data_IF_988093779825
#
_entry.id   IF_988093779825
#
_cell.length_a   1.000
_cell.length_b   1.000
_cell.length_c   1.000
_cell.angle_alpha   90.00
_cell.angle_beta   90.00
_cell.angle_gamma   90.00
#
_symmetry.space_group_name_H-M   'P 1'
#
loop_
_entity.id
_entity.type
_entity.pdbx_description
1 polymer ?
#
# COMPACT_ATOMS: atom_id res chain seq x y z
N UNK A 1 -16.84 -2.13 -23.51
CA UNK A 1 -16.31 -2.34 -21.96
C UNK A 1 -16.74 -0.71 -21.57
N UNK A 2 -17.18 -0.31 -20.42
CA UNK A 2 -17.08 1.57 -20.55
C UNK A 2 -16.21 1.80 -19.73
N UNK A 3 -15.59 3.14 -19.77
CA UNK A 3 -13.96 3.34 -18.86
C UNK A 3 -14.10 3.31 -17.85
N UNK A 4 -15.33 3.44 -17.24
CA UNK A 4 -15.64 2.89 -15.60
C UNK A 4 -15.07 1.34 -15.37
N UNK A 5 -15.74 0.60 -16.33
CA UNK A 5 -15.41 -0.65 -15.83
C UNK A 5 -14.01 -1.20 -16.28
N UNK A 6 -13.39 -0.71 -17.11
CA UNK A 6 -11.99 -0.82 -17.52
C UNK A 6 -11.44 -0.37 -16.43
N UNK A 7 -11.48 0.89 -15.57
CA UNK A 7 -11.05 0.98 -14.36
C UNK A 7 -11.22 0.28 -13.04
N UNK A 8 -11.92 -0.06 -12.98
CA UNK A 8 -12.79 -0.83 -12.18
C UNK A 8 -11.85 -2.43 -12.07
N UNK A 9 -11.78 -2.67 -13.18
CA UNK A 9 -10.79 -4.11 -13.08
C UNK A 9 -9.48 -4.30 -13.62
N UNK A 10 -8.93 -2.54 -13.66
CA UNK A 10 -7.58 -2.43 -13.45
C UNK A 10 -7.39 -2.20 -12.12
N UNK A 11 -8.27 -1.89 -11.34
CA UNK A 11 -7.87 -1.37 -9.33
C UNK A 11 -8.10 -2.76 -9.08
N UNK A 12 -8.82 -3.93 -9.45
CA UNK A 12 -8.49 -5.31 -8.60
C UNK A 12 -7.31 -5.42 -8.78
N UNK A 13 -6.92 -5.96 -9.94
CA UNK A 13 -5.69 -6.11 -10.09
C UNK A 13 -4.38 -5.50 -9.43
N UNK A 14 -4.08 -4.06 -9.35
CA UNK A 14 -3.61 -3.19 -8.36
C UNK A 14 -4.07 -3.55 -7.31
N UNK A 15 -4.87 -4.04 -6.45
CA UNK A 15 -5.39 -3.86 -4.96
C UNK A 15 -4.36 -4.94 -4.19
N UNK A 16 -4.11 -4.12 -2.60
CA UNK A 16 -3.73 -5.07 -1.72
C UNK A 16 -4.63 -4.68 -0.95
N UNK A 17 -5.40 -5.59 -0.89
CA UNK A 17 -6.30 -6.23 0.11
C UNK A 17 -6.34 -6.11 1.28
N UNK A 18 -7.37 -5.14 2.26
CA UNK A 18 -6.22 -5.02 3.70
C UNK A 18 -7.52 -5.00 5.10
N UNK A 19 -6.82 -5.52 5.57
CA UNK A 19 -7.23 -5.58 7.13
C UNK A 19 -6.22 -6.01 7.98
N UNK A 20 -6.23 -4.26 8.70
CA UNK A 20 -5.10 -4.14 9.89
C UNK A 20 -6.37 -3.43 11.02
N UNK A 21 -7.34 -4.16 11.37
CA UNK A 21 -8.26 -4.04 12.59
C UNK A 21 -7.41 -4.60 14.39
N UNK A 22 -7.66 -4.06 15.03
CA UNK A 22 -7.39 -4.55 16.17
C UNK A 22 -7.96 -5.89 16.73
N UNK A 23 -9.29 -5.74 16.24
CA UNK A 23 -10.33 -7.26 16.60
C UNK A 23 -9.50 -8.42 15.18
N UNK A 24 -8.52 -8.31 14.32
CA UNK A 24 -8.38 -9.42 13.42
C UNK A 24 -8.30 -10.61 13.87
N UNK A 25 -8.34 -12.11 13.57
CA UNK A 25 -8.34 -13.12 13.52
C UNK A 25 -7.81 -13.51 12.76
N UNK A 26 -7.38 -15.43 12.87
CA UNK A 26 -7.30 -16.31 11.54
C UNK A 26 -8.47 -16.41 10.65
N UNK A 27 -9.34 -16.46 11.48
CA UNK A 27 -10.74 -16.50 10.45
C UNK A 27 -11.24 -15.44 9.61
N UNK A 28 -10.99 -14.07 10.00
CA UNK A 28 -11.43 -12.95 9.40
C UNK A 28 -9.73 -12.81 8.23
N UNK A 29 -9.07 -13.03 8.45
CA UNK A 29 -7.98 -13.77 7.20
C UNK A 29 -7.95 -14.55 6.48
N UNK A 30 -8.07 -15.78 6.94
CA UNK A 30 -9.14 -16.46 6.00
C UNK A 30 -10.10 -16.48 5.03
N UNK A 31 -10.85 -15.97 5.00
CA UNK A 31 -11.81 -14.98 4.61
C UNK A 31 -11.87 -13.90 4.12
N UNK A 32 -10.55 -12.92 4.28
CA UNK A 32 -10.16 -11.78 3.23
C UNK A 32 -9.02 -12.78 2.04
N UNK A 33 -8.13 -13.81 2.35
CA UNK A 33 -7.81 -14.56 1.31
C UNK A 33 -8.67 -14.93 -0.10
N UNK A 34 -10.20 -15.69 0.74
CA UNK A 34 -11.35 -15.67 -0.47
C UNK A 34 -11.39 -14.73 -0.99
N UNK A 35 -11.79 -13.29 -0.44
CA UNK A 35 -12.34 -12.43 -0.90
C UNK A 35 -10.71 -11.98 -2.28
N UNK A 36 -9.75 -12.14 -1.96
CA UNK A 36 -8.89 -11.58 -2.84
C UNK A 36 -8.87 -12.43 -4.07
N UNK A 37 -9.16 -13.43 -4.10
CA UNK A 37 -9.66 -14.40 -5.64
C UNK A 37 -11.43 -14.04 -5.87
N UNK A 38 -11.17 -12.91 -7.03
CA UNK A 38 -12.11 -12.33 -7.41
C UNK A 38 -12.52 -13.02 -8.83
N UNK A 39 -14.60 -12.81 -9.22
CA UNK A 39 -14.52 -13.65 -10.25
C UNK A 39 -13.79 -12.71 -11.19
N UNK A 40 -13.45 -11.63 -11.12
CA UNK A 40 -12.51 -10.20 -12.46
C UNK A 40 -11.27 -10.96 -12.41
N UNK A 41 -11.20 -11.51 -11.29
CA UNK A 41 -9.30 -12.03 -11.64
C UNK A 41 -8.94 -11.53 -9.96
N UNK A 42 -7.54 -11.83 -9.67
CA UNK A 42 -7.55 -12.23 -8.11
C UNK A 42 -6.35 -10.37 -7.94
N UNK A 43 -6.32 -10.05 -6.89
CA UNK A 43 -5.91 -9.07 -6.60
C UNK A 43 -4.40 -9.57 -5.83
N UNK A 44 -3.87 -7.60 -6.45
CA UNK A 44 -2.16 -8.11 -5.67
C UNK A 44 -1.45 -8.67 -4.97
N UNK A 45 -2.08 -8.33 -3.65
CA UNK A 45 -2.08 -8.65 -2.34
C UNK A 45 -2.74 -9.06 -1.62
N UNK A 46 -2.58 -9.81 -0.20
CA UNK A 46 -3.51 -8.93 1.00
C UNK A 46 -2.54 -7.98 1.41
N UNK A 47 -2.55 -7.26 2.71
CA UNK A 47 -2.16 -6.56 3.43
C UNK A 47 -3.02 -6.99 4.92
N UNK A 48 -2.05 -7.59 5.64
CA UNK A 48 -2.18 -7.86 7.05
C UNK A 48 -1.66 -7.77 8.17
N UNK A 49 -1.59 -7.72 9.44
CA UNK A 49 -0.88 -7.80 10.54
C UNK A 49 0.70 -9.03 10.54
N UNK A 50 1.21 -8.88 10.88
CA UNK A 50 2.79 -9.67 10.61
C UNK A 50 2.46 -11.19 11.22
N UNK A 51 1.66 -11.35 12.56
CA UNK A 51 1.30 -12.74 13.12
C UNK A 51 0.42 -13.47 12.58
N UNK A 52 -0.19 -12.79 11.15
CA UNK A 52 -1.23 -13.70 10.07
C UNK A 52 -0.70 -14.49 8.80
N UNK A 53 0.53 -13.60 8.78
CA UNK A 53 1.21 -14.22 7.30
C UNK A 53 1.66 -16.02 7.34
N UNK A 54 1.94 -16.44 8.25
CA UNK A 54 1.61 -18.38 8.11
C UNK A 54 0.60 -18.95 7.77
N UNK A 55 -1.10 -18.25 8.64
CA UNK A 55 -1.72 -18.57 8.17
C UNK A 55 -2.63 -17.79 6.74
N UNK A 56 -2.43 -16.75 6.04
CA UNK A 56 -2.42 -16.38 5.13
C UNK A 56 -2.03 -17.02 3.77
N UNK A 57 -0.63 -17.03 3.85
CA UNK A 57 0.43 -18.01 2.88
C UNK A 57 -0.40 -20.01 2.96
N UNK A 58 -0.98 -20.55 3.85
CA UNK A 58 -1.69 -21.59 3.84
C UNK A 58 -3.11 -21.25 3.29
N UNK A 59 -3.40 -20.62 3.57
CA UNK A 59 -5.08 -20.79 2.93
C UNK A 59 -4.83 -20.44 1.56
N UNK A 60 -3.90 -18.78 1.26
CA UNK A 60 -3.83 -18.65 -0.18
C UNK A 60 -3.27 -20.10 -1.33
N UNK A 61 -2.31 -21.09 -0.63
CA UNK A 61 -2.22 -22.09 -1.36
C UNK A 61 -2.90 -22.83 -1.39
N UNK A 62 -3.95 -23.22 -0.50
CA UNK A 62 -5.12 -24.20 -0.38
C UNK A 62 -5.90 -23.96 -1.40
N UNK A 63 -6.36 -22.66 -1.73
CA UNK A 63 -7.49 -21.96 -2.28
C UNK A 63 -7.26 -22.08 -4.07
N UNK A 64 -5.58 -22.28 -4.22
CA UNK A 64 -4.92 -21.90 -5.37
C UNK A 64 -4.55 -20.88 -5.64
N UNK A 65 -4.31 -19.46 -5.27
CA UNK A 65 -3.85 -17.90 -4.86
C UNK A 65 -2.47 -18.18 -4.55
N UNK A 66 -1.34 -19.05 -5.31
CA UNK A 66 -0.13 -18.57 -4.56
C UNK A 66 0.20 -17.47 -5.10
N UNK A 67 0.22 -16.80 -6.22
CA UNK A 67 0.31 -15.85 -6.61
C UNK A 67 0.12 -13.93 -5.95
N UNK A 68 -0.58 -13.98 -5.14
CA UNK A 68 -1.55 -13.24 -4.67
C UNK A 68 -0.40 -12.64 -3.39
N UNK A 69 -0.05 -11.78 -3.44
CA UNK A 69 1.07 -11.57 -2.55
C UNK A 69 1.35 -11.05 -1.48
N UNK A 70 1.72 -11.70 -0.09
CA UNK A 70 1.46 -10.78 1.30
C UNK A 70 1.93 -10.09 1.75
N UNK A 71 1.77 -8.94 2.34
CA UNK A 71 2.12 -7.74 2.38
C UNK A 71 2.03 -7.32 3.77
N UNK A 72 2.37 -6.95 4.53
CA UNK A 72 2.52 -7.08 5.83
C UNK A 72 2.82 -4.98 6.56
N UNK A 73 2.88 -4.78 7.94
CA UNK A 73 3.24 -3.43 7.97
C UNK A 73 4.44 -3.76 9.28
N UNK A 74 4.87 -2.49 9.04
CA UNK A 74 6.39 -2.45 10.73
C UNK A 74 6.41 -0.78 10.46
N UNK A 75 6.94 -0.82 11.80
CA UNK A 75 6.94 0.63 12.67
C UNK A 75 5.61 1.10 12.77
N UNK A 76 4.18 0.48 12.55
CA UNK A 76 2.86 0.80 12.92
C UNK A 76 2.19 0.61 13.97
N UNK A 77 1.20 1.68 14.30
CA UNK A 77 1.00 2.93 12.72
C UNK A 77 1.35 4.26 12.60
N UNK A 78 2.65 4.37 14.35
CA UNK A 78 3.39 5.54 14.97
C UNK A 78 4.44 6.23 13.90
N UNK A 79 4.93 5.26 13.34
CA UNK A 79 6.25 5.99 12.52
C UNK A 79 7.26 6.36 13.65
N UNK A 80 7.85 5.58 14.38
CA UNK A 80 8.61 6.22 15.48
C UNK A 80 9.69 5.77 14.78
N UNK A 81 10.61 6.89 15.83
CA UNK A 81 12.66 7.08 14.96
C UNK A 81 13.55 6.05 15.47
N UNK A 82 13.12 4.80 16.20
CA UNK A 82 13.75 4.00 16.93
C UNK A 82 14.35 2.98 15.42
N UNK A 83 14.93 3.16 15.00
CA UNK A 83 15.50 2.20 13.90
C UNK A 83 16.04 1.00 14.06
N UNK A 84 16.33 0.20 15.22
CA UNK A 84 16.83 -0.65 15.80
C UNK A 84 15.42 -1.73 15.62
N UNK A 85 14.18 -0.64 16.12
CA UNK A 85 13.24 -1.47 16.45
C UNK A 85 11.90 -1.92 15.10
N UNK A 86 12.03 -0.75 14.33
CA UNK A 86 12.17 -1.05 12.86
C UNK A 86 12.62 -1.84 12.36
N UNK A 87 13.86 -2.07 12.33
CA UNK A 87 14.48 -3.70 11.47
C UNK A 87 14.27 -4.93 12.41
N UNK A 88 14.15 -4.92 13.67
CA UNK A 88 13.56 -6.09 14.00
C UNK A 88 12.30 -6.16 13.66
N UNK A 89 11.17 -5.89 13.63
CA UNK A 89 9.69 -6.21 13.10
C UNK A 89 10.02 -6.52 11.73
N UNK A 90 10.73 -5.58 10.59
CA UNK A 90 10.98 -6.06 9.27
C UNK A 90 12.06 -7.46 9.06
N UNK A 91 12.66 -7.69 9.95
CA UNK A 91 13.37 -9.14 10.03
C UNK A 91 12.08 -9.70 10.54
N UNK A 92 11.27 -9.78 11.36
CA UNK A 92 10.53 -10.66 11.57
C UNK A 92 9.48 -11.20 10.65
N UNK A 93 9.07 -9.93 10.04
CA UNK A 93 7.84 -10.02 8.88
C UNK A 93 8.56 -10.45 7.78
N UNK A 94 9.75 -10.43 7.63
CA UNK A 94 10.36 -11.65 6.62
C UNK A 94 10.70 -13.12 6.53
N UNK A 95 11.03 -13.42 8.09
CA UNK A 95 11.31 -14.28 8.30
C UNK A 95 10.00 -15.08 8.71
N UNK A 96 8.43 -14.01 8.66
CA UNK A 96 7.43 -14.64 8.46
C UNK A 96 6.44 -15.47 7.74
N UNK A 97 7.53 -15.22 6.50
CA UNK A 97 7.45 -15.16 5.11
C UNK A 97 6.50 -13.69 4.00
N UNK A 98 6.63 -12.83 4.80
CA UNK A 98 6.19 -11.21 4.13
C UNK A 98 6.64 -11.81 2.47
N UNK A 99 5.89 -11.34 1.02
CA UNK A 99 6.50 -11.16 -0.06
C UNK A 99 7.00 -9.48 0.12
N UNK A 100 6.08 -8.59 0.57
CA UNK A 100 6.33 -7.24 0.83
C UNK A 100 6.00 -6.57 2.70
N UNK A 101 6.65 -5.92 2.60
CA UNK A 101 6.82 -5.08 3.89
C UNK A 101 6.61 -3.33 3.71
N UNK A 102 5.52 -2.71 4.41
CA UNK A 102 4.99 -1.47 4.19
C UNK A 102 5.82 -0.99 5.70
N UNK A 103 6.16 -0.02 6.20
CA UNK A 103 7.30 0.76 6.97
C UNK A 103 6.90 2.11 7.40
N UNK A 104 6.71 2.55 8.21
CA UNK A 104 6.40 3.92 8.36
C UNK A 104 7.43 4.63 8.60
N UNK A 105 7.55 5.80 8.03
CA UNK A 105 8.67 6.45 7.76
C UNK A 105 8.62 7.19 9.29
N UNK A 106 9.05 7.85 9.89
CA UNK A 106 9.66 8.80 11.18
C UNK A 106 8.92 10.07 10.86
N UNK A 107 7.68 10.55 10.40
CA UNK A 107 7.37 11.31 9.64
C UNK A 107 7.51 12.65 10.94
N UNK A 108 7.20 12.67 11.99
CA UNK A 108 7.43 13.61 13.33
C UNK A 108 8.71 14.08 13.26
N UNK A 109 10.06 13.18 13.02
CA UNK A 109 11.00 13.81 13.18
C UNK A 109 11.75 14.87 11.89
N UNK A 110 11.01 14.02 10.61
CA UNK A 110 11.20 15.37 9.60
C UNK A 110 10.33 16.43 9.99
N UNK A 111 9.26 16.45 10.66
CA UNK A 111 8.22 17.72 10.81
C UNK A 111 9.37 18.36 11.88
N UNK A 112 9.94 18.01 12.53
CA UNK A 112 11.08 18.22 13.88
C UNK A 112 12.52 19.21 13.10
N UNK A 113 12.70 18.68 11.30
CA UNK A 113 13.61 18.84 10.73
C UNK A 113 14.62 18.00 11.22
N UNK A 114 14.70 16.40 11.51
CA UNK A 114 15.49 15.70 11.28
C UNK A 114 15.43 14.64 10.29
N UNK A 115 16.34 15.45 8.96
CA UNK A 115 15.91 14.52 7.70
C UNK A 115 16.92 13.09 7.68
N UNK A 116 17.92 13.10 8.52
CA UNK A 116 19.00 11.85 8.90
C UNK A 116 18.14 10.76 9.05
N UNK A 117 17.57 10.85 10.47
CA UNK A 117 16.74 9.51 10.87
C UNK A 117 15.99 8.68 9.96
N UNK A 118 15.08 9.46 8.93
CA UNK A 118 14.18 9.05 7.96
C UNK A 118 15.35 8.40 6.90
N UNK A 119 16.32 8.79 6.31
CA UNK A 119 17.08 8.47 5.67
C UNK A 119 17.37 6.79 5.97
N UNK A 120 18.26 6.96 6.96
CA UNK A 120 18.92 5.77 8.11
C UNK A 120 17.91 4.55 7.91
N UNK A 121 16.77 5.01 8.44
CA UNK A 121 15.83 3.85 9.09
C UNK A 121 15.41 3.01 7.38
N UNK A 122 14.86 4.16 6.74
CA UNK A 122 14.48 3.63 5.31
C UNK A 122 15.54 2.43 4.72
N UNK A 123 16.88 2.83 4.79
CA UNK A 123 17.89 2.00 4.38
C UNK A 123 18.26 0.96 4.89
N UNK A 124 18.30 0.92 6.31
CA UNK A 124 18.26 0.05 7.40
C UNK A 124 17.06 -0.85 6.85
N UNK A 125 15.75 -0.98 6.77
CA UNK A 125 14.88 -1.79 6.75
C UNK A 125 14.22 -2.31 4.67
N UNK A 126 15.56 -1.47 4.43
CA UNK A 126 15.61 -2.18 2.90
C UNK A 126 16.56 -3.54 3.04
N UNK A 127 17.60 -3.08 3.72
CA UNK A 127 18.72 -3.91 4.22
C UNK A 127 18.45 -5.14 4.67
N UNK A 128 17.21 -4.98 5.39
CA UNK A 128 16.47 -5.58 6.41
C UNK A 128 15.38 -6.94 5.54
N UNK A 129 15.26 -6.60 4.26
CA UNK A 129 14.15 -7.08 3.48
C UNK A 129 14.82 -7.86 2.76
N UNK A 130 16.56 -7.58 2.04
CA UNK A 130 17.25 -8.20 1.41
C UNK A 130 16.43 -7.80 -0.11
N UNK A 131 16.62 -9.04 -0.88
CA UNK A 131 16.42 -8.44 -2.50
C UNK A 131 15.43 -9.06 -3.11
N UNK A 132 14.15 -10.29 -2.19
CA UNK A 132 13.20 -11.15 -2.72
C UNK A 132 12.14 -10.19 -1.59
N UNK A 133 12.29 -9.39 -1.11
CA UNK A 133 11.30 -8.60 -0.48
C UNK A 133 10.62 -6.94 -0.79
N UNK A 134 9.55 -6.59 -1.57
CA UNK A 134 9.25 -5.41 -1.34
C UNK A 134 9.52 -4.51 -0.17
N UNK A 135 10.12 -3.35 -0.47
CA UNK A 135 9.69 -2.16 0.57
C UNK A 135 9.16 -1.02 0.27
N UNK A 136 7.62 -1.07 1.14
CA UNK A 136 7.02 0.56 0.82
C UNK A 136 7.21 1.33 1.76
N UNK A 137 6.99 2.74 1.72
CA UNK A 137 7.54 3.44 2.54
C UNK A 137 6.08 4.13 2.70
N UNK A 138 5.47 3.92 3.95
CA UNK A 138 4.26 5.15 4.57
C UNK A 138 5.04 6.46 4.98
N UNK A 139 4.66 7.54 3.78
CA UNK A 139 4.89 8.87 4.53
C UNK A 139 4.11 9.74 5.45
N UNK A 140 2.95 9.01 5.49
CA UNK A 140 1.78 9.49 6.12
C UNK A 140 1.31 10.98 5.84
N UNK A 141 0.86 11.28 4.70
CA UNK A 141 0.87 12.49 3.80
C UNK A 141 -0.48 13.33 4.94
N UNK A 142 -1.29 12.81 4.90
CA UNK A 142 -2.68 13.42 5.93
C UNK A 142 -1.90 13.98 7.11
N UNK A 143 -0.76 13.75 7.71
CA UNK A 143 -0.15 14.67 9.07
C UNK A 143 0.84 15.38 8.82
N UNK A 144 1.67 14.92 7.46
CA UNK A 144 2.69 16.07 6.96
C UNK A 144 1.73 17.26 6.29
N UNK A 145 1.17 17.25 5.20
CA UNK A 145 0.51 18.15 5.04
C UNK A 145 1.06 19.10 3.90
N UNK A 146 1.82 19.63 4.37
CA UNK A 146 2.97 20.62 3.96
C UNK A 146 3.58 19.67 2.25
N UNK A 147 3.05 20.46 1.46
CA UNK A 147 3.91 19.72 0.25
C UNK A 147 5.10 19.52 0.23
N UNK A 148 6.11 20.72 0.41
CA UNK A 148 7.14 20.35 0.60
C UNK A 148 8.44 19.43 1.40
N UNK A 149 7.09 18.97 2.81
CA UNK A 149 7.16 17.99 3.22
C UNK A 149 6.89 16.64 2.72
N UNK A 150 5.72 16.61 1.86
CA UNK A 150 5.49 15.60 1.58
C UNK A 150 6.72 15.12 0.57
N UNK A 151 7.33 15.80 -0.37
CA UNK A 151 8.17 16.02 -1.60
C UNK A 151 9.85 14.85 -0.32
N UNK A 152 9.54 16.33 0.38
CA UNK A 152 11.16 15.83 1.16
C UNK A 152 11.12 14.22 2.09
N UNK A 153 10.04 13.28 2.15
CA UNK A 153 9.43 12.31 2.58
C UNK A 153 9.97 11.44 1.31
N UNK A 154 9.42 11.50 0.18
CA UNK A 154 9.80 11.19 -0.68
C UNK A 154 10.54 11.15 -1.59
N UNK A 155 11.12 11.92 -1.48
CA UNK A 155 13.20 12.02 -2.16
C UNK A 155 13.53 11.27 -0.89
N UNK A 156 13.78 11.51 0.29
CA UNK A 156 14.33 10.82 1.51
C UNK A 156 14.00 9.30 1.28
N UNK A 157 13.14 9.00 1.02
CA UNK A 157 12.80 7.23 0.91
C UNK A 157 13.24 6.90 -0.40
N UNK A 158 12.67 7.26 -1.15
CA UNK A 158 13.72 7.14 -2.62
C UNK A 158 15.53 6.85 -2.41
N UNK A 159 16.14 7.74 -2.07
CA UNK A 159 17.08 8.05 -2.15
C UNK A 159 17.80 6.81 -1.05
N UNK A 160 16.94 6.68 0.16
CA UNK A 160 17.28 5.08 1.23
C UNK A 160 17.03 3.80 0.46
N UNK A 161 16.61 3.73 -0.80
CA UNK A 161 15.81 2.57 -1.51
C UNK A 161 14.66 2.10 -1.58
N UNK A 162 13.69 2.46 -1.36
CA UNK A 162 12.22 2.24 -0.99
C UNK A 162 12.29 1.88 -2.89
N UNK A 163 11.06 0.72 -2.43
CA UNK A 163 10.74 0.14 -3.78
C UNK A 163 9.30 1.03 -3.75
N UNK A 164 8.64 1.24 -3.31
CA UNK A 164 7.12 1.97 -3.42
C UNK A 164 7.11 2.82 -1.77
N UNK A 165 6.26 3.99 -2.61
CA UNK A 165 6.27 5.02 -1.77
C UNK A 165 4.45 5.15 -1.27
N UNK A 166 3.95 4.85 0.22
CA UNK A 166 2.71 4.90 0.38
C UNK A 166 2.34 6.25 1.05
N UNK A 167 0.94 6.56 0.43
CA UNK A 167 0.39 7.97 1.10
C UNK A 167 0.26 7.50 2.99
N UNK A 168 -0.41 6.66 3.20
CA UNK A 168 -1.20 6.68 4.86
C UNK A 168 -1.16 5.55 5.08
N UNK A 169 -1.14 5.25 6.53
CA UNK A 169 -1.36 4.27 7.27
C UNK A 169 -3.07 3.57 7.20
N UNK A 170 -3.66 4.54 7.10
CA UNK A 170 -5.07 4.63 7.39
C UNK A 170 -5.47 4.79 9.01
N UNK A 171 -4.87 5.09 9.89
CA UNK A 171 -5.06 5.34 10.95
C UNK A 171 -5.37 7.04 11.53
N UNK A 172 -5.55 7.44 10.22
CA UNK A 172 -5.19 9.08 10.84
C UNK A 172 -6.45 9.57 10.29
N UNK A 173 -6.86 10.96 10.35
CA UNK A 173 -8.41 11.19 9.92
C UNK A 173 -7.95 11.68 8.62
N UNK A 174 -6.93 11.85 7.34
CA UNK A 174 -6.88 12.16 6.05
C UNK A 174 -6.01 11.17 5.74
N UNK A 175 -6.45 10.87 4.21
CA UNK A 175 -5.35 9.85 3.66
C UNK A 175 -5.02 10.17 2.75
N UNK A 176 -4.92 9.10 1.62
CA UNK A 176 -5.06 9.19 0.31
C UNK A 176 -5.65 10.41 -0.36
N UNK A 177 -5.24 11.71 -0.62
CA UNK A 177 -5.50 12.80 -1.46
C UNK A 177 -4.68 12.84 -3.14
N UNK A 178 -5.37 13.36 -3.99
CA UNK A 178 -5.05 13.57 -5.30
C UNK A 178 -4.24 14.54 -5.22
N UNK A 179 -4.30 16.02 -4.71
CA UNK A 179 -2.64 16.30 -4.52
C UNK A 179 -1.42 15.48 -3.96
N UNK A 180 -1.64 14.65 -2.85
CA UNK A 180 -0.68 14.00 -2.53
C UNK A 180 -0.03 12.88 -3.14
N UNK A 181 -0.72 12.27 -3.95
CA UNK A 181 -0.41 11.70 -4.94
C UNK A 181 0.33 12.63 -6.46
N UNK A 182 -0.16 13.59 -7.16
CA UNK A 182 0.23 14.30 -7.69
C UNK A 182 1.60 14.49 -6.97
N UNK A 183 2.36 14.79 -6.37
CA UNK A 183 3.35 15.41 -5.42
C UNK A 183 4.57 14.47 -5.42
N UNK A 184 3.84 12.93 -4.68
CA UNK A 184 5.09 11.96 -4.82
C UNK A 184 4.98 11.13 -6.30
N UNK A 185 3.91 11.06 -6.82
CA UNK A 185 4.62 10.66 -8.43
C UNK A 185 5.20 11.83 -9.26
N UNK A 186 5.48 13.04 -9.15
CA UNK A 186 6.20 13.81 -9.44
C UNK A 186 7.64 13.59 -9.35
N UNK A 187 7.92 13.35 -8.19
CA UNK A 187 8.78 12.81 -7.29
C UNK A 187 9.46 11.49 -7.83
N UNK A 188 8.71 10.52 -8.14
CA UNK A 188 9.21 9.69 -8.76
C UNK A 188 9.66 9.86 -10.22
N UNK A 189 8.83 10.78 -10.73
CA UNK A 189 8.79 10.76 -12.21
C UNK A 189 10.33 11.16 -12.69
N UNK A 190 11.01 12.38 -11.53
CA UNK A 190 12.27 13.26 -11.62
C UNK A 190 12.89 12.39 -10.95
N UNK A 191 13.42 11.57 -10.03
CA UNK A 191 14.44 10.88 -9.33
C UNK A 191 14.38 9.45 -9.73
N UNK A 192 13.42 8.72 -9.99
CA UNK A 192 13.13 7.03 -10.17
C UNK A 192 11.68 6.43 -10.85
N UNK A 193 11.76 6.78 -11.77
CA UNK A 193 9.97 5.66 -12.35
C UNK A 193 10.31 4.45 -12.34
N UNK A 194 10.97 4.02 -11.64
CA UNK A 194 10.66 2.57 -10.83
C UNK A 194 10.34 2.30 -10.21
N UNK A 195 10.58 3.07 -8.89
CA UNK A 195 9.70 3.19 -7.87
C UNK A 195 8.25 3.36 -7.69
N UNK A 196 7.71 2.21 -6.87
CA UNK A 196 6.13 2.62 -7.04
C UNK A 196 4.93 3.13 -6.25
N UNK A 197 4.30 3.63 -6.74
CA UNK A 197 2.99 4.46 -5.97
C UNK A 197 1.84 3.73 -5.32
N UNK A 198 1.66 4.03 -3.89
CA UNK A 198 0.61 3.37 -3.38
C UNK A 198 -0.55 4.21 -2.32
N UNK A 199 -1.81 4.98 -3.01
CA UNK A 199 -2.55 5.36 -2.46
C UNK A 199 -3.00 4.49 -1.44
N UNK A 200 -3.33 4.91 -0.49
CA UNK A 200 -4.28 3.95 0.83
C UNK A 200 -5.02 4.99 1.42
N UNK A 201 -6.11 4.32 1.58
CA UNK A 201 -7.82 4.80 2.37
C UNK A 201 -7.85 6.26 1.38
N UNK A 202 -9.33 6.38 1.75
CA UNK A 202 -9.89 7.05 1.32
C UNK A 202 -10.28 6.65 0.05
N UNK A 203 -9.79 5.95 -1.22
CA UNK A 203 -10.14 5.46 -2.38
C UNK A 203 -11.47 4.65 -2.22
N UNK A 204 -12.81 5.18 -3.02
CA UNK A 204 -14.12 4.37 -2.44
C UNK A 204 -14.65 3.82 -3.14
N UNK A 205 -14.37 4.32 -4.84
CA UNK A 205 -15.16 3.41 -5.90
C UNK A 205 -14.44 3.80 -7.18
N UNK A 206 -14.88 2.81 -8.66
CA UNK A 206 -14.50 2.57 -9.50
C UNK A 206 -13.98 4.20 -10.40
N UNK A 207 -14.53 5.43 -9.70
CA UNK A 207 -14.35 6.58 -10.48
C UNK A 207 -13.05 7.50 -9.77
N UNK A 208 -13.14 7.16 -8.50
CA UNK A 208 -11.83 7.61 -7.67
C UNK A 208 -10.63 6.93 -7.99
N UNK A 209 -10.68 5.37 -8.07
CA UNK A 209 -9.20 4.73 -8.74
C UNK A 209 -9.30 5.08 -10.06
N UNK A 210 -9.84 5.79 -10.97
CA UNK A 210 -9.72 6.16 -12.23
C UNK A 210 -9.17 7.23 -11.97
N UNK A 211 -9.58 8.63 -11.35
CA UNK A 211 -8.62 10.00 -10.94
C UNK A 211 -7.65 9.45 -10.88
N UNK A 212 -6.92 8.49 -9.43
CA UNK A 212 -5.56 8.08 -9.48
C UNK A 212 -4.83 7.77 -10.79
N UNK A 213 -5.16 6.81 -11.14
CA UNK A 213 -4.39 6.34 -12.39
C UNK A 213 -4.47 7.19 -13.67
N UNK A 214 -5.41 8.11 -13.53
CA UNK A 214 -5.39 9.21 -14.60
C UNK A 214 -4.03 10.51 -14.18
N UNK A 215 -3.66 10.38 -12.82
CA UNK A 215 -2.60 11.16 -12.34
C UNK A 215 -1.12 10.36 -13.12
N UNK A 216 -1.54 8.45 -12.49
CA UNK A 216 -0.43 8.03 -12.74
C UNK A 216 0.23 8.18 -14.28
N UNK A 217 -1.05 7.92 -15.22
CA UNK A 217 -0.82 8.16 -16.88
C UNK A 217 -0.34 9.63 -17.35
N UNK A 218 -0.47 10.56 -16.72
CA UNK A 218 -0.28 11.83 -16.93
C UNK A 218 1.17 12.26 -16.67
N UNK A 219 1.37 11.38 -15.24
CA UNK A 219 3.22 12.22 -15.03
C UNK A 219 3.99 11.08 -15.71
N UNK A 220 3.78 9.67 -15.43
CA UNK A 220 4.67 8.80 -15.90
C UNK A 220 4.34 7.72 -16.86
N UNK A 221 3.19 7.78 -17.83
CA UNK A 221 2.76 7.40 -19.18
C UNK A 221 1.58 5.99 -18.75
N UNK A 222 0.78 6.09 -19.43
CA UNK A 222 -0.22 5.25 -19.74
C UNK A 222 -0.41 3.59 -18.93
N UNK A 223 1.42 3.06 -19.61
CA UNK A 223 0.96 2.00 -18.79
C UNK A 223 1.79 1.42 -17.91
N UNK A 224 2.81 2.72 -17.57
CA UNK A 224 3.20 2.63 -16.23
C UNK A 224 2.30 1.71 -14.71
N UNK A 225 1.03 2.30 -14.43
CA UNK A 225 0.68 1.25 -13.43
C UNK A 225 0.05 -0.06 -13.83
N UNK A 226 1.29 -0.36 -12.84
CA UNK A 226 1.08 -2.26 -13.27
C UNK A 226 1.15 -2.56 -11.55
N UNK A 227 1.30 -3.93 -11.48
CA UNK A 227 1.21 -4.25 -9.69
C UNK A 227 2.56 -4.11 -9.33
N UNK A 228 3.89 -3.94 -9.69
CA UNK A 228 5.09 -3.59 -9.82
C UNK A 228 5.28 -1.82 -9.35
N UNK A 229 4.70 -1.61 -10.12
CA UNK A 229 4.65 0.32 -9.79
C UNK A 229 3.36 1.32 -9.31
N UNK A 230 2.20 0.37 -9.01
CA UNK A 230 1.07 1.32 -8.40
C UNK A 230 0.24 -0.11 -7.33
N UNK A 231 -0.30 0.19 -6.46
CA UNK A 231 -1.51 -0.27 -5.32
C UNK A 231 -1.91 0.73 -5.00
N UNK A 232 -3.74 0.06 -4.75
CA UNK A 232 -4.48 0.40 -4.30
C UNK A 232 -4.43 -0.08 -2.82
N UNK A 233 -4.07 0.36 -1.37
CA UNK A 233 -4.48 0.34 -0.54
C UNK A 233 -5.86 0.08 0.13
N UNK A 234 -6.61 -0.69 0.30
CA UNK A 234 -7.93 -0.41 0.31
C UNK A 234 -8.55 -1.70 0.87
N UNK A 235 -10.21 -1.75 1.74
CA UNK A 235 -10.51 -3.17 2.19
C UNK A 235 -11.76 -2.37 1.43
N UNK A 236 -12.47 -1.51 1.89
CA UNK A 236 -14.27 -1.53 1.17
C UNK A 236 -14.44 -1.42 -0.27
N UNK A 237 -13.14 -0.96 -1.29
CA UNK A 237 -13.45 -0.96 -2.68
C UNK A 237 -13.49 -1.87 -3.55
N UNK A 238 -13.15 -3.28 -3.19
CA UNK A 238 -13.29 -4.43 -3.78
C UNK A 238 -14.72 -4.58 -3.99
N UNK A 239 -15.65 -4.35 -3.03
CA UNK A 239 -17.27 -4.45 -2.71
C UNK A 239 -17.22 -3.51 -4.23
N UNK A 240 -17.66 -2.52 -4.00
CA UNK A 240 -17.69 -1.30 -5.27
C UNK A 240 -17.02 -1.34 -6.22
N UNK A 241 -15.86 -1.61 -6.29
CA UNK A 241 -15.80 -2.60 -8.22
C UNK A 241 -16.02 -3.83 -8.49
N UNK A 242 -16.55 -4.68 -7.86
CA UNK A 242 -16.95 -5.60 -8.33
C UNK A 242 -18.57 -5.28 -8.84
N UNK A 243 -19.15 -4.65 -7.84
CA UNK A 243 -20.54 -4.05 -8.38
C UNK A 243 -20.73 -3.38 -8.96
N UNK A 244 -19.42 -2.31 -10.08
CA UNK A 244 -19.31 -1.26 -10.92
C UNK A 244 -19.37 -2.47 -12.25
N UNK A 245 -18.46 -3.75 -11.95
CA UNK A 245 -18.62 -4.79 -13.10
C UNK A 245 -19.55 -5.69 -12.96
N UNK A 246 -20.69 -5.63 -12.04
CA UNK A 246 -21.93 -6.24 -12.18
C UNK A 246 -21.78 -7.95 -11.61
N UNK A 247 -20.80 -8.31 -10.96
CA UNK A 247 -20.45 -9.19 -9.97
C UNK A 247 -20.70 -9.46 -9.03
N UNK A 248 -21.07 -8.91 -8.62
CA UNK A 248 -21.79 -8.84 -6.82
C UNK A 248 -22.95 -7.38 -6.92
N UNK A 249 -23.58 -7.70 -5.62
CA UNK A 249 -24.85 -6.63 -5.28
C UNK A 249 -24.22 -5.57 -5.18
N UNK A 250 -25.40 -4.76 -4.57
CA UNK A 250 -24.50 -3.01 -4.02
C UNK A 250 -24.21 -3.51 -2.93
N UNK A 251 -23.42 -2.40 -2.49
CA UNK A 251 -22.95 -2.62 -0.88
C UNK A 251 -23.36 -2.16 -0.26
N UNK A 252 -24.09 -2.66 0.82
CA UNK A 252 -25.32 -1.81 2.19
C UNK A 252 -24.17 -1.67 2.96
N UNK A 253 -23.92 -0.22 3.18
CA UNK A 253 -23.18 0.87 4.00
C UNK A 253 -22.52 0.41 4.92
N UNK A 254 -20.94 -0.52 4.77
CA UNK A 254 -20.12 -0.40 5.25
C UNK A 254 -19.21 0.91 5.22
N UNK A 255 -19.12 1.00 6.36
CA UNK A 255 -18.10 2.49 6.88
C UNK A 255 -16.94 1.23 6.57
N UNK A 256 -16.29 1.77 5.66
CA UNK A 256 -14.54 1.52 5.08
C UNK A 256 -13.46 1.79 5.77
N UNK A 257 -12.42 0.85 6.70
CA UNK A 257 -11.34 1.90 6.92
C UNK A 257 -10.70 3.05 5.72
#
# INVERSE_FOLDING_TARGET
MSDLKKAAQRAISLMDLTTLNDDDTDQKVIELCHKAKTPAGDTAAIMIYPRFIPIARKTLNEIGGPDIKIATVTNFPHGNDDIAIAVLETRAAVAYGADEVDVVFPYRALMEGNETVGFELVKACKEACGEDTILKVIIETGVLKDPALIRKASEISIDAGADFIKTSTGKVAVNATLEAAEIVMTVISEKNPKVGFKPAGGVKDAAAAAEFLGVAARLLGDDWATPATFRFGASSLLTNLLHTLELADAPQGAQGY
#
